data_IF_929067981940
#
_entry.id   IF_929067981940
#
_cell.length_a   1.000
_cell.length_b   1.000
_cell.length_c   1.000
_cell.angle_alpha   90.00
_cell.angle_beta   90.00
_cell.angle_gamma   90.00
#
_symmetry.space_group_name_H-M   'P 1'
#
loop_
_entity.id
_entity.type
_entity.pdbx_description
1 polymer ?
#
# COMPACT_ATOMS: atom_id res chain seq x y z
N UNK A 1 8.50 27.28 -6.98
CA UNK A 1 7.87 26.57 -7.29
C UNK A 1 6.47 26.24 -8.32
N UNK A 2 6.25 26.02 -9.27
CA UNK A 2 5.64 26.02 -10.23
C UNK A 2 4.09 26.44 -10.07
N UNK A 3 3.52 27.58 -10.24
CA UNK A 3 1.95 27.59 -9.59
C UNK A 3 1.38 26.74 -10.10
N UNK A 4 1.19 26.29 -11.38
CA UNK A 4 0.43 25.26 -11.97
C UNK A 4 0.16 24.10 -12.10
N UNK A 5 1.09 23.54 -10.96
CA UNK A 5 0.79 22.03 -10.90
C UNK A 5 -0.61 21.83 -10.30
N UNK A 6 -1.37 20.85 -10.84
CA UNK A 6 -2.77 20.12 -10.47
C UNK A 6 -2.58 18.60 -9.97
N UNK A 7 -3.75 18.55 -9.52
CA UNK A 7 -3.70 17.12 -8.78
C UNK A 7 -5.22 16.78 -9.49
N UNK A 8 -5.50 15.55 -10.10
CA UNK A 8 -6.78 15.13 -9.96
C UNK A 8 -7.49 14.50 -8.87
N UNK A 9 -8.24 14.94 -7.62
CA UNK A 9 -8.22 14.66 -6.53
C UNK A 9 -9.36 13.73 -5.84
N UNK A 10 -9.18 13.01 -4.91
CA UNK A 10 -9.92 12.13 -4.73
C UNK A 10 -10.98 12.21 -3.21
N UNK A 11 -10.04 13.13 -2.24
CA UNK A 11 -10.51 13.36 -1.10
C UNK A 11 -8.97 13.19 -0.35
N UNK A 12 -9.75 14.12 1.15
CA UNK A 12 -8.68 14.48 2.32
C UNK A 12 -9.34 13.64 3.49
N UNK A 13 -8.40 13.16 4.09
CA UNK A 13 -8.57 12.85 5.37
C UNK A 13 -7.73 13.09 6.28
N UNK A 14 -8.08 14.41 6.91
CA UNK A 14 -6.93 15.27 7.73
C UNK A 14 -6.23 14.68 9.25
N UNK A 15 -7.09 13.62 9.52
CA UNK A 15 -6.25 12.52 10.66
C UNK A 15 -6.73 11.36 10.60
N UNK A 16 -5.93 10.77 10.37
CA UNK A 16 -5.85 9.09 10.42
C UNK A 16 -4.88 8.04 11.32
N UNK A 17 -5.60 7.52 12.30
CA UNK A 17 -4.21 6.62 13.00
C UNK A 17 -4.26 5.25 12.53
N UNK A 18 -5.10 4.57 11.38
CA UNK A 18 -5.12 3.29 11.66
C UNK A 18 -4.66 3.25 9.68
N UNK A 19 -4.45 4.14 9.00
CA UNK A 19 -4.06 3.53 7.84
C UNK A 19 -2.27 3.84 7.67
N UNK A 20 -1.56 4.14 8.42
CA UNK A 20 0.00 4.10 8.85
C UNK A 20 -0.07 3.54 10.27
N UNK A 21 0.61 2.57 10.61
CA UNK A 21 0.66 2.03 11.75
C UNK A 21 1.63 2.77 12.54
N UNK A 22 1.70 3.36 13.86
CA UNK A 22 2.44 4.00 14.39
C UNK A 22 2.24 5.32 14.03
N UNK A 23 1.52 6.08 13.39
CA UNK A 23 1.75 7.32 12.82
C UNK A 23 -0.07 7.77 13.22
N UNK A 24 0.06 8.91 13.59
CA UNK A 24 -1.28 10.02 12.71
C UNK A 24 -0.77 10.55 11.62
N UNK A 25 -1.82 10.52 10.62
CA UNK A 25 -1.37 10.52 9.35
C UNK A 25 -2.39 11.33 8.64
N UNK A 26 -2.11 12.67 7.90
CA UNK A 26 -3.34 12.75 6.85
C UNK A 26 -3.00 11.68 5.71
N UNK A 27 -4.31 11.20 5.33
CA UNK A 27 -4.35 10.97 4.09
C UNK A 27 -4.96 11.42 2.84
N UNK A 28 -4.10 11.55 1.65
CA UNK A 28 -4.16 12.34 0.29
C UNK A 28 -4.90 11.62 -0.78
N UNK A 29 -6.09 11.43 -0.82
CA UNK A 29 -6.19 10.36 -1.93
C UNK A 29 -6.56 11.06 -3.42
N UNK A 30 -5.43 10.39 -4.45
CA UNK A 30 -5.67 11.16 -5.82
C UNK A 30 -6.95 10.05 -6.58
N UNK A 31 -7.41 10.58 -7.74
CA UNK A 31 -8.44 10.03 -8.58
C UNK A 31 -8.17 9.33 -9.47
N UNK A 32 -8.47 8.58 -10.18
CA UNK A 32 -7.90 7.52 -11.34
C UNK A 32 -6.86 6.43 -10.64
N UNK A 33 -7.25 5.12 -11.54
CA UNK A 33 -6.64 3.65 -11.14
C UNK A 33 -6.31 3.22 -12.71
N UNK A 34 -5.10 2.84 -13.08
CA UNK A 34 -5.28 1.77 -14.41
C UNK A 34 -5.71 0.65 -13.93
N UNK A 35 -5.73 0.29 -12.77
CA UNK A 35 -6.60 -1.47 -12.38
C UNK A 35 -8.11 -1.40 -12.42
N UNK A 36 -8.66 -2.14 -12.56
CA UNK A 36 -9.78 -2.10 -11.97
C UNK A 36 -10.25 -3.98 -11.26
N UNK A 37 -9.90 -3.80 -9.77
CA UNK A 37 -9.96 -4.94 -9.07
C UNK A 37 -11.49 -4.90 -8.51
N UNK A 38 -12.18 -5.92 -8.94
CA UNK A 38 -13.54 -6.10 -8.27
C UNK A 38 -13.44 -5.48 -6.88
N UNK A 39 -12.43 -5.59 -5.94
CA UNK A 39 -13.07 -5.91 -4.50
C UNK A 39 -12.60 -4.18 -4.40
N UNK A 40 -12.83 -3.40 -4.96
CA UNK A 40 -12.16 -2.08 -5.20
C UNK A 40 -12.85 -1.63 -4.01
N UNK A 41 -12.35 -0.27 -3.11
CA UNK A 41 -13.12 -0.14 -1.81
C UNK A 41 -13.15 1.49 -2.30
N UNK A 42 -12.96 2.23 -3.29
CA UNK A 42 -12.27 3.42 -3.80
C UNK A 42 -12.90 3.87 -5.15
N UNK A 43 -13.91 2.70 -5.39
CA UNK A 43 -14.94 2.59 -6.35
C UNK A 43 -15.69 4.12 -7.40
N UNK A 44 -15.21 4.93 -5.99
CA UNK A 44 -16.26 6.59 -6.20
C UNK A 44 -15.28 7.44 -7.22
N UNK A 45 -13.70 7.06 -7.03
CA UNK A 45 -12.16 7.92 -6.86
C UNK A 45 -11.79 6.94 -8.44
N UNK A 46 -12.42 5.96 -8.69
CA UNK A 46 -11.50 4.70 -10.06
C UNK A 46 -11.60 6.00 -11.28
N UNK A 47 -12.49 6.60 -11.52
CA UNK A 47 -12.71 7.60 -12.78
C UNK A 47 -13.49 9.21 -12.16
N UNK A 48 -13.36 9.50 -12.91
CA UNK A 48 -14.07 10.89 -13.18
C UNK A 48 -13.08 12.14 -12.76
N UNK A 49 -13.56 13.03 -12.84
CA UNK A 49 -12.22 14.61 -12.57
C UNK A 49 -12.56 15.72 -11.32
N UNK A 50 -11.65 15.44 -10.57
CA UNK A 50 -11.87 16.88 -9.17
C UNK A 50 -10.45 17.59 -9.59
N UNK A 51 -10.11 18.33 -10.52
CA UNK A 51 -8.95 19.12 -10.58
C UNK A 51 -8.87 19.79 -9.91
N UNK A 52 -7.83 20.12 -8.80
CA UNK A 52 -6.97 21.23 -7.96
C UNK A 52 -6.29 21.57 -7.84
N UNK A 53 -5.89 22.52 -7.74
CA UNK A 53 -4.46 22.78 -7.20
C UNK A 53 -3.43 22.04 -6.77
N UNK A 54 -2.13 22.00 -6.44
CA UNK A 54 -1.50 21.23 -5.62
C UNK A 54 -1.85 22.04 -4.51
N UNK A 55 -1.31 23.35 -4.99
CA UNK A 55 -0.80 24.47 -3.42
C UNK A 55 -2.30 24.70 -2.36
N UNK A 56 -3.73 24.08 -2.85
CA UNK A 56 -4.70 24.01 -1.90
C UNK A 56 -4.44 23.21 -1.11
N UNK A 57 -3.88 22.00 -1.46
CA UNK A 57 -3.75 20.47 -0.88
C UNK A 57 -2.43 20.52 0.42
N UNK A 58 -1.90 21.48 -0.56
CA UNK A 58 -0.74 21.82 0.97
C UNK A 58 -0.92 22.59 1.78
N UNK A 59 -2.32 23.47 1.69
CA UNK A 59 -2.63 24.38 2.99
C UNK A 59 -3.51 23.53 3.52
N UNK A 60 -4.42 22.33 3.09
CA UNK A 60 -5.01 21.20 3.79
C UNK A 60 -4.01 20.56 4.64
N UNK A 61 -3.00 20.03 4.51
CA UNK A 61 -1.82 19.42 5.01
C UNK A 61 -1.19 20.14 5.44
N UNK A 62 -1.08 21.38 5.54
CA UNK A 62 -0.06 22.38 6.82
C UNK A 62 -1.06 22.51 7.75
N UNK A 63 -2.40 22.55 7.36
CA UNK A 63 -3.24 22.97 8.67
C UNK A 63 -3.97 21.31 9.65
N UNK A 64 -3.92 20.15 9.22
CA UNK A 64 -3.07 19.24 9.69
C UNK A 64 -1.89 18.90 10.50
N UNK A 65 -0.99 19.52 10.15
CA UNK A 65 0.71 19.44 10.59
C UNK A 65 0.58 19.66 12.11
N UNK A 66 -0.19 20.59 12.90
CA UNK A 66 0.23 19.99 14.23
C UNK A 66 -0.22 19.23 15.14
N UNK A 67 -1.11 17.82 14.44
CA UNK A 67 -2.30 16.99 14.78
C UNK A 67 -1.41 15.69 14.23
N UNK A 68 -0.31 15.72 12.96
CA UNK A 68 -0.27 14.35 12.41
C UNK A 68 1.33 14.50 12.49
N UNK A 69 2.23 13.24 12.28
CA UNK A 69 3.75 12.89 12.05
C UNK A 69 3.87 12.76 10.63
N UNK A 70 2.97 12.42 9.52
CA UNK A 70 2.82 12.27 8.41
C UNK A 70 1.87 12.29 7.59
N UNK A 71 2.17 12.13 5.89
CA UNK A 71 1.57 12.37 4.81
C UNK A 71 1.50 11.05 4.51
N UNK A 72 0.19 10.48 4.41
CA UNK A 72 -0.09 9.41 3.67
C UNK A 72 -0.92 9.51 2.09
N UNK A 73 -0.11 8.88 0.79
CA UNK A 73 -0.39 9.03 -0.36
C UNK A 73 -1.45 7.85 -0.80
N UNK A 74 -2.56 7.84 -1.15
CA UNK A 74 -3.31 6.59 -1.38
C UNK A 74 -4.18 7.34 -2.54
N UNK A 75 -5.47 6.46 -2.63
CA UNK A 75 -6.61 6.84 -3.38
C UNK A 75 -6.52 5.58 -4.58
N UNK A 76 -6.91 6.09 -5.84
CA UNK A 76 -7.07 5.25 -6.62
C UNK A 76 -5.67 4.55 -7.36
N UNK A 77 -4.93 5.59 -7.48
CA UNK A 77 -3.54 5.15 -7.88
C UNK A 77 -2.21 6.88 -7.86
N UNK A 78 -1.69 6.68 -6.78
CA UNK A 78 -0.98 8.20 -6.77
C UNK A 78 0.06 8.63 -7.75
N UNK A 79 0.78 7.27 -8.03
CA UNK A 79 1.92 7.13 -8.72
C UNK A 79 1.56 7.52 -10.46
N UNK A 80 0.24 7.76 -10.51
CA UNK A 80 -0.29 7.30 -12.18
C UNK A 80 -0.41 9.07 -11.97
N UNK A 81 -0.12 10.08 -11.04
CA UNK A 81 -0.24 11.43 -11.25
C UNK A 81 1.35 12.06 -10.50
N UNK A 82 2.40 11.58 -11.15
CA UNK A 82 3.85 11.49 -10.71
C UNK A 82 4.29 13.22 -10.27
N UNK A 83 3.87 14.04 -11.04
CA UNK A 83 4.33 15.65 -10.84
C UNK A 83 3.57 16.05 -9.53
N UNK A 84 2.60 15.51 -10.00
CA UNK A 84 1.29 16.05 -8.72
C UNK A 84 2.07 15.49 -6.72
N UNK A 85 1.93 14.26 -7.08
CA UNK A 85 2.90 13.37 -5.88
C UNK A 85 4.41 13.79 -5.83
N UNK A 86 4.75 13.60 -6.55
CA UNK A 86 6.34 14.46 -6.31
C UNK A 86 6.54 15.95 -6.09
N UNK A 87 5.18 16.58 -6.06
CA UNK A 87 5.27 17.73 -5.49
C UNK A 87 4.86 18.14 -3.80
N UNK A 88 4.04 17.11 -3.84
CA UNK A 88 3.39 17.31 -2.29
C UNK A 88 4.46 16.15 -1.70
N UNK A 89 4.97 15.47 -2.10
CA UNK A 89 6.10 14.75 -1.24
C UNK A 89 7.03 15.50 -0.73
N UNK A 90 7.69 16.38 -1.56
CA UNK A 90 8.71 17.51 -1.90
C UNK A 90 8.19 18.51 -0.30
N UNK A 91 6.64 18.48 -0.53
CA UNK A 91 6.03 20.11 0.51
C UNK A 91 5.92 19.38 1.73
N UNK A 92 5.87 18.08 1.89
CA UNK A 92 6.16 17.12 3.08
C UNK A 92 7.44 17.34 3.87
N UNK A 93 7.66 16.97 3.28
CA UNK A 93 9.29 16.59 3.44
C UNK A 93 9.80 18.00 4.07
N UNK A 94 9.88 19.25 2.86
CA UNK A 94 9.78 20.09 3.85
C UNK A 94 9.28 21.16 4.98
N UNK A 95 8.42 20.79 5.00
CA UNK A 95 8.12 20.60 6.77
C UNK A 95 7.90 19.98 7.82
N UNK A 96 8.70 19.20 7.27
CA UNK A 96 9.08 17.77 8.37
C UNK A 96 8.31 16.58 9.10
N UNK A 97 7.26 16.44 7.99
CA UNK A 97 6.53 15.24 7.91
C UNK A 97 7.28 14.10 7.06
N UNK A 98 7.24 13.01 7.49
CA UNK A 98 6.95 11.70 6.86
C UNK A 98 6.00 11.39 5.88
N UNK A 99 6.53 10.54 5.23
CA UNK A 99 5.77 10.59 3.68
C UNK A 99 5.81 9.05 3.93
N UNK A 100 4.47 8.87 3.18
CA UNK A 100 3.81 7.35 3.36
C UNK A 100 2.81 7.04 1.65
N UNK A 101 3.19 5.98 0.98
CA UNK A 101 2.46 5.94 0.00
C UNK A 101 1.99 4.40 0.32
N UNK A 102 0.63 4.33 -0.36
CA UNK A 102 0.10 3.13 -0.73
C UNK A 102 -0.24 2.84 -2.14
N UNK A 103 0.39 2.04 -2.93
CA UNK A 103 0.73 1.86 -4.64
C UNK A 103 0.45 0.13 -4.91
N UNK A 104 -0.31 0.02 -6.09
CA UNK A 104 -0.66 -0.80 -6.50
C UNK A 104 0.60 -1.25 -7.67
N UNK A 105 2.04 -0.47 -7.36
CA UNK A 105 3.33 -0.97 -8.15
C UNK A 105 2.98 -1.01 -9.63
N UNK A 106 2.31 -0.32 -10.66
CA UNK A 106 2.02 -0.16 -11.59
C UNK A 106 3.01 0.73 -12.42
N UNK A 107 3.79 1.56 -11.64
CA UNK A 107 4.37 2.37 -11.97
C UNK A 107 5.87 2.59 -11.45
N UNK A 108 6.74 1.51 -11.48
CA UNK A 108 8.13 1.73 -11.17
C UNK A 108 8.78 2.67 -11.36
N UNK A 109 8.48 3.28 -12.51
CA UNK A 109 9.82 4.12 -12.78
C UNK A 109 9.55 5.55 -11.84
N UNK A 110 8.28 5.72 -10.94
CA UNK A 110 7.47 7.30 -10.46
C UNK A 110 8.30 6.23 -8.89
N UNK A 111 7.94 5.33 -8.64
CA UNK A 111 8.54 4.57 -7.10
C UNK A 111 10.11 4.83 -7.38
N UNK A 112 11.32 4.63 -8.25
CA UNK A 112 12.37 4.76 -8.56
C UNK A 112 12.78 6.16 -8.09
N UNK A 113 11.93 7.20 -8.68
CA UNK A 113 12.33 8.36 -8.92
C UNK A 113 11.87 8.92 -7.38
N UNK A 114 11.31 8.65 -6.94
CA UNK A 114 10.24 8.80 -5.41
C UNK A 114 11.35 8.49 -4.60
N UNK A 115 12.46 7.57 -4.25
CA UNK A 115 13.17 6.82 -3.79
C UNK A 115 14.58 7.25 -3.84
N UNK A 116 14.60 7.46 -4.59
CA UNK A 116 16.41 7.95 -5.14
C UNK A 116 16.43 9.50 -4.93
N UNK A 117 15.16 10.24 -5.16
CA UNK A 117 15.15 11.78 -4.53
C UNK A 117 14.99 11.38 -2.85
N UNK A 118 14.36 10.23 -2.25
CA UNK A 118 14.28 10.28 -0.95
C UNK A 118 12.88 11.06 -0.71
N UNK A 119 12.33 10.91 -1.44
CA UNK A 119 10.87 11.81 -1.07
C UNK A 119 9.56 10.97 -0.78
N UNK A 120 9.94 9.44 -0.16
CA UNK A 120 9.12 8.48 0.46
C UNK A 120 9.87 8.37 1.93
N UNK A 121 9.35 7.98 2.52
CA UNK A 121 9.23 6.94 3.43
C UNK A 121 8.65 5.66 4.01
N UNK A 122 7.89 5.33 3.53
CA UNK A 122 6.67 4.02 3.93
C UNK A 122 6.53 4.01 2.43
N UNK A 123 6.65 2.63 1.98
CA UNK A 123 5.85 2.13 1.14
C UNK A 123 4.98 0.58 1.02
N UNK A 124 3.69 0.82 1.62
CA UNK A 124 2.69 -0.41 1.14
C UNK A 124 2.17 -0.78 -0.30
N UNK A 125 3.28 -1.62 -0.46
CA UNK A 125 2.74 -2.76 -1.93
C UNK A 125 1.64 -3.31 -1.92
N UNK A 126 0.72 -3.08 -2.73
CA UNK A 126 -0.54 -3.98 -2.69
C UNK A 126 -0.31 -4.99 -3.71
N UNK A 127 -0.16 -6.17 -3.20
CA UNK A 127 -0.30 -7.64 -4.28
C UNK A 127 -1.72 -8.07 -4.20
N UNK A 128 -1.33 -7.96 -5.73
CA UNK A 128 -3.30 -8.14 -5.41
C UNK A 128 -3.64 -9.78 -5.85
N UNK A 129 -2.88 -10.66 -6.64
CA UNK A 129 -3.00 -11.67 -6.88
C UNK A 129 -1.60 -12.42 -6.66
N UNK A 130 -1.01 -13.89 -6.81
CA UNK A 130 0.20 -14.55 -7.40
C UNK A 130 0.60 -13.62 -8.94
N UNK A 131 1.24 -13.73 -9.07
CA UNK A 131 2.01 -13.23 -10.09
C UNK A 131 1.13 -13.92 -11.74
N UNK A 132 0.94 -15.48 -11.52
CA UNK A 132 0.70 -15.74 -12.83
C UNK A 132 -1.05 -15.54 -13.19
N UNK A 133 -1.56 -14.98 -11.83
CA UNK A 133 -3.02 -14.59 -11.76
C UNK A 133 -3.37 -13.37 -12.19
N UNK A 134 -1.99 -12.52 -12.13
CA UNK A 134 -2.90 -11.20 -12.25
C UNK A 134 -3.98 -10.49 -13.81
N UNK A 135 -3.19 -11.13 -14.62
CA UNK A 135 -4.53 -11.09 -15.99
C UNK A 135 -6.01 -11.55 -15.54
N UNK A 136 -5.59 -12.62 -15.25
CA UNK A 136 -7.06 -13.18 -14.62
C UNK A 136 -7.90 -12.43 -13.69
N UNK A 137 -7.47 -12.34 -12.33
CA UNK A 137 -8.00 -11.41 -11.48
C UNK A 137 -8.58 -9.82 -11.45
N UNK A 138 -7.10 -9.01 -12.46
CA UNK A 138 -7.60 -7.80 -12.71
C UNK A 138 -7.77 -7.36 -14.15
N UNK A 139 -7.55 -8.34 -14.77
CA UNK A 139 -8.19 -7.80 -16.36
C UNK A 139 -6.87 -7.41 -16.80
N UNK A 140 -5.70 -6.90 -16.00
CA UNK A 140 -4.58 -6.32 -16.87
C UNK A 140 -3.38 -7.14 -16.47
N UNK A 141 -2.14 -6.67 -17.36
CA UNK A 141 -1.31 -7.50 -17.72
C UNK A 141 -0.10 -7.07 -17.18
N UNK A 142 -0.19 -6.18 -15.87
CA UNK A 142 0.64 -5.48 -15.41
C UNK A 142 1.71 -6.11 -14.28
N UNK A 143 1.49 -7.38 -14.17
CA UNK A 143 2.43 -8.27 -13.28
C UNK A 143 3.68 -8.24 -13.45
N UNK A 144 4.40 -7.59 -14.60
CA UNK A 144 5.38 -7.43 -14.71
C UNK A 144 6.20 -6.38 -14.37
N UNK A 145 5.27 -4.76 -14.60
CA UNK A 145 5.57 -3.53 -13.89
C UNK A 145 5.62 -3.94 -12.32
N UNK A 146 4.35 -4.77 -11.56
CA UNK A 146 4.35 -4.86 -10.38
C UNK A 146 5.56 -5.32 -9.90
N UNK A 147 6.00 -6.29 -10.33
CA UNK A 147 7.51 -7.28 -9.95
C UNK A 147 8.88 -6.41 -10.31
N UNK A 148 8.68 -5.23 -10.99
CA UNK A 148 10.04 -4.47 -10.85
C UNK A 148 9.41 -3.68 -9.77
N UNK A 149 8.45 -3.18 -9.26
CA UNK A 149 7.99 -2.15 -8.43
C UNK A 149 8.80 -2.54 -7.17
N UNK A 150 7.97 -4.37 -6.69
CA UNK A 150 8.77 -5.68 -5.50
C UNK A 150 9.88 -5.15 -5.91
N UNK A 151 10.81 -5.41 -6.98
CA UNK A 151 12.31 -5.70 -6.64
C UNK A 151 13.06 -4.02 -6.46
N UNK A 152 12.50 -3.17 -6.92
CA UNK A 152 13.25 -2.07 -7.06
C UNK A 152 12.99 -1.48 -5.62
N UNK A 153 11.70 -1.67 -4.55
CA UNK A 153 11.44 -1.23 -3.29
C UNK A 153 12.04 -2.15 -2.55
N UNK A 154 12.18 -3.28 -2.45
CA UNK A 154 12.52 -3.94 -1.73
C UNK A 154 14.44 -4.06 -1.59
N UNK A 155 14.92 -4.28 -2.72
CA UNK A 155 16.76 -3.67 -2.76
C UNK A 155 16.77 -2.17 -2.28
N UNK A 156 16.12 -1.20 -1.96
CA UNK A 156 16.07 0.20 -1.64
C UNK A 156 16.01 -0.11 -0.27
N UNK A 157 14.75 -1.03 0.15
CA UNK A 157 14.89 -0.77 1.87
C UNK A 157 16.43 -1.65 2.52
N UNK A 158 16.87 -2.82 1.47
CA UNK A 158 17.96 -3.89 2.07
C UNK A 158 19.24 -2.89 1.87
N UNK A 159 19.31 -1.43 1.49
CA UNK A 159 20.03 -0.48 0.88
C UNK A 159 20.11 0.52 1.89
N UNK A 160 19.23 0.56 3.30
CA UNK A 160 18.52 1.50 3.92
C UNK A 160 17.83 2.62 3.26
N UNK A 161 17.66 2.63 1.57
CA UNK A 161 17.67 4.33 0.87
C UNK A 161 16.31 4.63 1.09
N UNK A 162 14.81 3.44 1.54
CA UNK A 162 13.55 3.17 1.75
C UNK A 162 13.37 2.57 3.12
N UNK A 163 13.41 3.88 4.63
CA UNK A 163 12.92 3.12 5.75
C UNK A 163 12.16 1.94 5.86
N UNK A 164 10.81 2.27 5.97
CA UNK A 164 9.87 1.08 5.80
C UNK A 164 9.43 0.52 4.43
N UNK A 165 8.91 -0.66 4.03
CA UNK A 165 8.37 -1.08 3.29
C UNK A 165 7.61 -2.32 3.87
N UNK A 166 6.30 -2.40 2.95
CA UNK A 166 5.71 -4.01 2.78
C UNK A 166 5.39 -3.74 2.32
N UNK A 167 4.23 -5.32 2.13
CA UNK A 167 3.88 -5.67 1.26
C UNK A 167 2.16 -6.56 1.66
N UNK A 168 1.35 -5.61 0.94
CA UNK A 168 -0.48 -5.86 1.24
C UNK A 168 -0.97 -6.67 0.81
N UNK A 169 -1.45 -8.08 1.11
CA UNK A 169 -2.10 -8.81 0.28
C UNK A 169 -3.44 -8.99 1.21
N UNK A 170 -4.54 -8.44 0.32
CA UNK A 170 -6.17 -8.37 0.66
C UNK A 170 -6.59 -9.80 0.51
N UNK A 171 -7.09 -10.74 1.91
CA UNK A 171 -7.30 -11.86 1.31
C UNK A 171 -8.95 -12.16 1.78
N UNK A 172 -9.19 -12.92 0.28
CA UNK A 172 -10.66 -13.17 0.49
C UNK A 172 -11.72 -14.57 0.80
N UNK A 173 -11.86 -15.03 1.31
CA UNK A 173 -12.61 -15.94 1.25
C UNK A 173 -12.35 -16.81 -0.23
N UNK A 174 -11.61 -18.19 -0.52
CA UNK A 174 -11.92 -19.21 -1.89
C UNK A 174 -10.30 -18.30 -2.54
N UNK A 175 -9.64 -17.72 -2.11
CA UNK A 175 -7.99 -17.35 -2.91
C UNK A 175 -7.19 -17.72 -1.25
N UNK A 176 -7.31 -18.61 -0.42
CA UNK A 176 -6.65 -18.84 0.47
C UNK A 176 -5.15 -19.43 0.02
N UNK A 177 -5.62 -20.08 -1.23
CA UNK A 177 -4.53 -21.51 -1.67
C UNK A 177 -3.30 -20.37 -2.43
N UNK A 178 -3.49 -18.59 -2.65
CA UNK A 178 -2.96 -17.83 -3.30
C UNK A 178 -1.49 -17.16 -1.96
N UNK A 179 -1.71 -17.99 -1.31
CA UNK A 179 -1.39 -16.68 0.25
C UNK A 179 0.26 -17.21 0.16
N UNK A 180 0.38 -19.04 0.12
CA UNK A 180 2.21 -19.70 0.36
C UNK A 180 2.74 -18.97 -0.54
N UNK A 181 2.35 -19.04 -1.90
CA UNK A 181 2.81 -18.78 -3.10
C UNK A 181 3.39 -17.22 -3.18
N UNK A 182 2.42 -16.52 -2.70
CA UNK A 182 2.79 -15.01 -2.22
C UNK A 182 3.84 -14.84 -1.11
N UNK A 183 3.36 -15.78 -0.36
CA UNK A 183 4.65 -15.60 1.02
C UNK A 183 5.99 -15.95 0.49
N UNK A 184 6.12 -17.02 -0.15
CA UNK A 184 7.29 -17.13 -1.06
C UNK A 184 8.38 -16.30 -1.45
N UNK A 185 7.18 -15.33 -2.90
CA UNK A 185 7.39 -14.69 -3.15
C UNK A 185 8.03 -13.34 -2.89
N UNK A 186 7.91 -12.83 -2.05
CA UNK A 186 7.76 -11.88 -0.91
C UNK A 186 9.23 -12.04 -0.02
N UNK A 187 9.62 -13.26 0.49
CA UNK A 187 10.32 -13.21 1.24
C UNK A 187 10.38 -13.22 2.45
N UNK A 188 12.02 -12.54 2.93
CA UNK A 188 11.50 -11.47 4.05
C UNK A 188 11.14 -10.15 4.28
N UNK A 189 10.54 -9.62 3.32
CA UNK A 189 9.76 -8.50 3.80
C UNK A 189 8.66 -8.45 4.42
N UNK A 190 8.35 -7.25 4.82
CA UNK A 190 7.17 -7.50 5.55
C UNK A 190 6.22 -7.83 5.12
N UNK A 191 4.81 -8.68 5.24
CA UNK A 191 3.87 -9.22 4.57
C UNK A 191 2.52 -8.65 5.31
N UNK A 192 2.04 -8.50 5.54
CA UNK A 192 0.60 -7.86 5.50
C UNK A 192 -0.61 -8.88 5.22
N UNK A 193 -1.27 -9.70 5.84
CA UNK A 193 -2.36 -10.25 5.49
C UNK A 193 -3.83 -9.13 6.04
N UNK A 194 -4.00 -8.41 5.23
CA UNK A 194 -5.28 -7.71 5.13
C UNK A 194 -6.65 -8.30 4.53
N UNK A 195 -7.75 -8.33 5.82
CA UNK A 195 -8.61 -8.99 5.67
C UNK A 195 -9.81 -8.39 4.36
N UNK A 196 -10.15 -8.94 3.17
CA UNK A 196 -10.87 -8.91 2.17
C UNK A 196 -12.53 -8.56 2.59
N UNK A 197 -13.04 -7.30 2.29
CA UNK A 197 -14.38 -7.12 2.80
C UNK A 197 -15.28 -6.84 1.57
N UNK A 198 -16.46 -7.50 1.34
CA UNK A 198 -17.05 -7.29 -0.19
C UNK A 198 -18.25 -7.51 0.37
N UNK A 199 -19.48 -7.23 0.26
CA UNK A 199 -20.66 -7.90 0.82
C UNK A 199 -21.41 -8.66 0.36
N UNK A 200 -20.81 -9.49 -1.38
CA UNK A 200 -21.11 -10.84 -1.40
C UNK A 200 -20.27 -11.65 -0.95
N UNK A 201 -19.44 -11.99 -0.28
CA UNK A 201 -18.65 -12.60 0.66
C UNK A 201 -18.24 -12.30 1.74
N UNK A 202 -18.42 -13.24 2.49
CA UNK A 202 -18.33 -13.10 4.50
C UNK A 202 -16.72 -13.27 4.64
N UNK A 203 -16.65 -12.40 4.90
CA UNK A 203 -15.09 -11.90 5.35
C UNK A 203 -14.07 -12.60 6.09
N UNK A 204 -13.50 -13.49 5.83
CA UNK A 204 -12.38 -14.39 6.47
C UNK A 204 -11.84 -13.50 7.75
N UNK A 205 -12.50 -14.30 9.36
CA UNK A 205 -11.96 -14.10 10.90
C UNK A 205 -10.31 -14.44 10.86
N UNK A 206 -10.74 -13.10 11.99
CA UNK A 206 -9.00 -13.18 13.09
C UNK A 206 -8.67 -14.38 12.67
N UNK A 207 -9.31 -15.38 13.72
CA UNK A 207 -9.00 -16.62 13.74
C UNK A 207 -8.65 -17.65 12.52
N UNK A 208 -9.42 -17.56 11.34
CA UNK A 208 -8.98 -17.72 10.13
C UNK A 208 -8.05 -17.83 9.05
N UNK A 209 -7.80 -16.35 9.60
CA UNK A 209 -6.22 -15.68 9.18
C UNK A 209 -5.00 -16.13 9.79
N UNK A 210 -5.10 -15.83 11.30
CA UNK A 210 -4.61 -16.64 12.07
C UNK A 210 -3.81 -18.23 11.85
N UNK A 211 -4.71 -19.23 11.07
CA UNK A 211 -4.70 -20.41 10.79
C UNK A 211 -3.90 -20.33 9.70
N UNK A 212 -4.08 -19.69 8.82
CA UNK A 212 -3.71 -19.21 7.51
C UNK A 212 -2.82 -19.19 7.51
N UNK A 213 -2.04 -17.81 8.18
CA UNK A 213 -0.36 -17.46 9.02
C UNK A 213 0.22 -18.35 9.28
N UNK A 214 -0.26 -19.60 10.39
CA UNK A 214 0.24 -20.67 10.79
C UNK A 214 1.16 -21.61 9.68
N UNK A 215 0.28 -21.70 8.83
CA UNK A 215 1.21 -22.16 7.57
C UNK A 215 2.00 -21.70 6.70
N UNK A 216 2.52 -20.22 7.21
CA UNK A 216 3.46 -20.06 6.37
C UNK A 216 4.65 -20.06 6.86
N UNK A 217 5.23 -19.82 8.14
CA UNK A 217 6.23 -20.58 8.94
C UNK A 217 7.39 -19.16 8.92
N UNK A 218 6.22 -17.74 8.92
CA UNK A 218 7.24 -16.68 9.41
C UNK A 218 6.56 -15.82 9.82
N UNK A 219 6.97 -14.47 10.89
CA UNK A 219 6.02 -13.57 11.19
C UNK A 219 5.67 -12.75 9.77
N UNK A 220 4.05 -12.82 10.33
CA UNK A 220 3.00 -11.71 9.65
C UNK A 220 2.20 -10.88 10.34
N UNK A 221 1.56 -9.76 10.01
CA UNK A 221 0.82 -9.03 10.48
C UNK A 221 0.00 -9.19 9.35
N UNK A 222 -1.74 -8.98 10.29
CA UNK A 222 -2.75 -9.24 10.01
C UNK A 222 -3.25 -8.18 10.43
N UNK A 223 -4.35 -7.87 9.22
CA UNK A 223 -5.66 -6.30 9.78
C UNK A 223 -6.59 -7.11 9.19
N UNK A 224 -7.74 -6.68 10.63
CA UNK A 224 -9.18 -6.36 10.21
C UNK A 224 -9.70 -5.64 10.94
N UNK A 225 -10.88 -5.63 10.19
CA UNK A 225 -12.01 -4.47 10.94
C UNK A 225 -12.08 -4.16 11.91
N UNK A 226 -12.24 -5.62 12.90
CA UNK A 226 -12.66 -5.80 14.39
C UNK A 226 -11.80 -5.75 14.90
N UNK A 227 -10.33 -6.42 14.42
CA UNK A 227 -9.43 -6.16 15.77
C UNK A 227 -8.56 -5.73 15.29
N UNK A 228 -8.38 -4.27 14.45
CA UNK A 228 -7.25 -3.89 13.80
C UNK A 228 -6.35 -4.62 13.13
N UNK A 229 -5.08 -4.49 13.80
CA UNK A 229 -3.52 -5.11 13.18
C UNK A 229 -2.68 -5.53 14.80
N UNK A 230 -2.59 -6.74 13.67
CA UNK A 230 -1.68 -7.72 15.23
C UNK A 230 -0.94 -8.04 14.50
N UNK A 231 0.24 -8.48 15.36
CA UNK A 231 1.72 -8.85 14.78
C UNK A 231 1.65 -10.28 14.81
N UNK A 232 1.43 -11.37 14.12
CA UNK A 232 1.46 -13.02 14.26
C UNK A 232 3.08 -13.49 14.09
N UNK A 233 3.79 -14.20 15.39
CA UNK A 233 5.30 -14.76 15.37
C UNK A 233 5.05 -15.76 14.45
N UNK A 234 4.28 -16.23 14.29
CA UNK A 234 4.12 -17.53 12.73
C UNK A 234 5.09 -19.14 13.38
N UNK A 235 5.54 -19.06 14.47
CA UNK A 235 6.75 -20.17 15.19
C UNK A 235 5.58 -21.68 15.72
N UNK A 236 4.86 -21.10 16.03
CA UNK A 236 4.13 -22.44 16.66
C UNK A 236 4.12 -24.35 16.32
N UNK A 237 4.08 -24.36 14.64
CA UNK A 237 4.20 -25.37 13.68
C UNK A 237 5.20 -25.45 13.11
N UNK A 238 6.55 -24.71 13.28
CA UNK A 238 7.59 -25.13 12.23
C UNK A 238 8.54 -26.08 12.44
N UNK A 239 8.20 -27.07 14.02
CA UNK A 239 9.41 -27.86 14.21
C UNK A 239 9.70 -29.28 13.99
N UNK A 240 8.54 -29.45 12.85
CA UNK A 240 8.49 -30.89 12.71
C UNK A 240 8.84 -31.21 10.83
N UNK A 241 9.10 -30.24 10.05
CA UNK A 241 10.01 -30.45 8.78
C UNK A 241 11.70 -30.96 9.01
N UNK A 242 12.22 -31.55 9.35
CA UNK A 242 13.97 -31.88 9.54
C UNK A 242 14.32 -31.54 7.62
N UNK A 243 14.91 -31.03 7.52
CA UNK A 243 15.63 -30.87 6.78
C UNK A 243 17.04 -31.72 7.55
N UNK A 244 16.98 -32.91 7.10
CA UNK A 244 18.27 -33.17 7.28
C UNK A 244 18.96 -33.49 5.76
#
# INVERSE_FOLDING_TARGET
MSSDTTINFGGFVPLSTVDWRGRSACVVFFRGCPVRCWYCHNETIQDGEDIRNVSDIMKEISSASLLISGVLFSGGEATMQAEALTTLAAFAKKIELATGLHTNGVYPNVLETLIKRRLIDHIALDLKAEWRLYKQRLGSSCALEVKQSFALCKAAHERGNLPEFEVVFTLFRGYEGEVKQIASEVGDVSLVLQQGVKHTIPPLTTAELTAIADTLCRPVRIRTREDGEIIYEGFRNCRSSGFR
#
